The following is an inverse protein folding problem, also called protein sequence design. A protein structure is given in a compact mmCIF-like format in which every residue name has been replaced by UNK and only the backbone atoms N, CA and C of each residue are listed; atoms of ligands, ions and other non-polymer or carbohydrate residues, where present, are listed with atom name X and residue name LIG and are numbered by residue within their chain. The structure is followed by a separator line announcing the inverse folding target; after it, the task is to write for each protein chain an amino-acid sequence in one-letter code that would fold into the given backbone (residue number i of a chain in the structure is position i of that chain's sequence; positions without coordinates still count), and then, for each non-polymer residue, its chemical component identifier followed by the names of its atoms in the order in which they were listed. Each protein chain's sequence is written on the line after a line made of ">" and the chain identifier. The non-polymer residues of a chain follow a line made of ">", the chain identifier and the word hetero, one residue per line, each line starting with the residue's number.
data_IF_845901076689
#
_entry.id   IF_845901076689
#
_cell.length_a   1.000
_cell.length_b   1.000
_cell.length_c   1.000
_cell.angle_alpha   90.00
_cell.angle_beta   90.00
_cell.angle_gamma   90.00
#
_symmetry.space_group_name_H-M   'P 1'
#
loop_
_entity.id
_entity.type
_entity.pdbx_description
1 polymer ?
#
# COMPACT_ATOMS: atom_id res chain seq x y z
N UNK A 1 -10.92 -23.84 37.11
CA UNK A 1 -10.09 -23.11 36.49
C UNK A 1 -9.97 -21.28 36.72
N UNK A 2 -9.50 -20.98 37.60
CA UNK A 2 -9.16 -19.35 37.58
C UNK A 2 -8.03 -19.01 36.63
N UNK A 3 -8.59 -18.18 35.68
CA UNK A 3 -7.33 -17.49 34.51
C UNK A 3 -7.00 -16.48 35.70
N UNK A 4 -5.41 -16.64 35.69
CA UNK A 4 -4.79 -15.47 35.86
C UNK A 4 -4.44 -14.29 34.86
N UNK A 5 -5.50 -13.41 35.59
CA UNK A 5 -5.32 -12.31 35.25
C UNK A 5 -4.06 -11.72 35.02
N UNK A 6 -2.85 -11.97 34.35
CA UNK A 6 -2.14 -11.48 34.15
C UNK A 6 -1.56 -9.75 34.63
N UNK A 7 -1.31 -9.34 35.95
CA UNK A 7 -1.10 -7.96 35.95
C UNK A 7 -0.42 -7.31 35.16
N UNK A 8 -1.08 -6.75 34.59
CA UNK A 8 -0.07 -5.58 33.15
C UNK A 8 0.94 -4.57 34.33
N UNK A 9 1.99 -5.19 34.44
CA UNK A 9 2.85 -4.26 35.17
C UNK A 9 3.21 -3.64 34.22
N UNK A 10 3.28 -2.27 34.72
CA UNK A 10 3.08 -0.97 34.26
C UNK A 10 4.39 -0.54 34.46
N UNK A 11 5.64 -1.06 33.93
CA UNK A 11 7.02 -0.35 34.07
C UNK A 11 6.35 1.47 33.97
N UNK A 12 6.94 2.62 34.71
CA UNK A 12 7.02 3.65 34.62
C UNK A 12 7.29 3.98 32.95
N UNK A 13 6.66 3.70 31.66
CA UNK A 13 7.02 4.43 31.14
C UNK A 13 5.80 5.64 30.69
N UNK A 14 6.34 6.47 30.23
CA UNK A 14 5.59 8.19 30.23
C UNK A 14 5.29 7.58 28.72
N UNK A 15 5.10 6.54 28.24
CA UNK A 15 4.30 6.11 26.74
C UNK A 15 2.87 6.45 27.02
N UNK A 16 2.31 6.84 25.54
CA UNK A 16 0.86 7.14 25.28
C UNK A 16 0.21 5.65 25.16
N UNK A 17 -0.73 5.99 25.88
CA UNK A 17 -1.78 4.90 25.46
C UNK A 17 -1.74 3.95 24.51
N UNK A 18 -2.02 4.80 23.64
CA UNK A 18 -2.15 4.60 21.83
C UNK A 18 -1.42 4.10 21.34
N UNK A 19 0.09 4.11 21.78
CA UNK A 19 1.67 3.68 21.32
C UNK A 19 1.64 2.04 21.80
N UNK A 20 1.21 2.08 23.19
CA UNK A 20 1.06 1.22 24.05
C UNK A 20 -0.22 0.12 22.95
N UNK A 21 -1.05 0.54 22.60
CA UNK A 21 -2.06 -0.62 21.85
C UNK A 21 -1.34 -0.58 20.62
N UNK A 22 -0.76 0.12 19.80
CA UNK A 22 -0.16 -0.18 18.48
C UNK A 22 0.98 -1.42 18.55
N UNK A 23 1.48 -0.94 19.74
CA UNK A 23 2.71 -1.64 19.90
C UNK A 23 2.80 -3.22 20.38
N UNK A 24 0.97 -3.67 20.58
CA UNK A 24 0.22 -4.89 21.51
C UNK A 24 0.57 -5.03 22.82
N UNK A 25 1.01 -3.91 23.14
CA UNK A 25 1.23 -4.15 24.75
C UNK A 25 0.41 -4.07 25.62
N UNK A 26 -0.90 -3.46 24.93
CA UNK A 26 -2.62 -4.08 25.79
C UNK A 26 -3.02 -5.04 25.25
N UNK A 27 -3.47 -6.01 26.17
CA UNK A 27 -4.53 -7.32 25.53
C UNK A 27 -5.88 -6.43 25.18
N UNK A 28 -6.47 -7.37 24.57
CA UNK A 28 -7.83 -7.42 24.19
C UNK A 28 -8.08 -5.99 23.02
N UNK A 29 -6.68 -4.78 22.98
CA UNK A 29 -6.65 -3.81 22.34
C UNK A 29 -6.03 -4.14 20.97
N UNK A 30 -6.52 -3.36 19.82
CA UNK A 30 -5.88 -3.59 18.57
C UNK A 30 -5.91 -2.09 18.18
N UNK A 31 -5.06 -1.30 17.28
CA UNK A 31 -4.74 -0.33 16.69
C UNK A 31 -4.83 -0.43 15.14
N UNK A 32 -6.04 -0.19 14.62
CA UNK A 32 -6.71 0.00 13.03
C UNK A 32 -6.27 1.60 12.56
N UNK A 33 -5.31 1.34 11.42
CA UNK A 33 -5.15 2.81 10.43
C UNK A 33 -5.55 2.63 9.29
N UNK A 34 -6.21 3.55 8.69
CA UNK A 34 -6.96 2.99 7.67
C UNK A 34 -6.72 4.50 6.56
N UNK A 35 -6.40 4.76 5.76
CA UNK A 35 -5.98 5.60 4.83
C UNK A 35 -6.75 5.55 3.32
N UNK A 36 -7.18 6.80 2.86
CA UNK A 36 -8.16 6.76 1.87
C UNK A 36 -7.58 8.37 0.98
N UNK A 37 -8.01 8.16 0.21
CA UNK A 37 -8.07 9.83 -0.72
C UNK A 37 -9.18 9.46 -1.83
N UNK A 38 -10.01 10.75 -1.45
CA UNK A 38 -11.00 11.15 -2.35
C UNK A 38 -10.76 12.11 -3.09
N UNK A 39 -10.12 12.79 -4.20
CA UNK A 39 -10.15 13.96 -5.18
C UNK A 39 -11.62 14.80 -5.53
N UNK A 40 -12.55 14.51 -5.41
CA UNK A 40 -13.46 15.07 -5.92
C UNK A 40 -14.77 14.57 -4.97
N UNK A 41 -14.52 14.99 -3.97
CA UNK A 41 -15.16 15.12 -2.64
C UNK A 41 -16.45 16.28 -2.84
N UNK A 42 -17.67 15.77 -2.99
CA UNK A 42 -18.82 17.27 -3.28
C UNK A 42 -19.70 17.42 -1.81
N UNK A 43 -20.61 17.83 -2.10
CA UNK A 43 -21.76 17.56 -0.87
C UNK A 43 -23.04 16.08 -0.81
N UNK A 44 -22.35 15.49 -1.58
CA UNK A 44 -22.73 14.21 -1.06
C UNK A 44 -21.43 13.41 -0.90
N UNK A 45 -22.42 12.08 0.52
CA UNK A 45 -21.23 11.13 0.79
C UNK A 45 -20.66 10.66 0.24
N UNK A 46 -19.46 10.70 0.08
CA UNK A 46 -18.72 9.61 -1.03
C UNK A 46 -17.17 8.85 -0.08
N UNK A 47 -17.55 7.51 -0.67
CA UNK A 47 -15.96 7.17 -0.08
C UNK A 47 -15.01 7.71 -0.15
N UNK A 48 -13.95 8.03 0.88
CA UNK A 48 -12.63 8.10 0.67
C UNK A 48 -11.15 7.11 0.26
N UNK A 49 -12.22 5.72 0.10
CA UNK A 49 -11.62 4.71 -0.88
C UNK A 49 -11.83 4.63 -2.06
N UNK A 50 -10.76 4.79 -3.35
CA UNK A 50 -11.39 4.86 -4.58
C UNK A 50 -11.85 3.61 -5.44
N UNK A 51 -11.47 2.41 -4.50
CA UNK A 51 -12.04 0.96 -5.07
C UNK A 51 -13.43 1.28 -4.29
N UNK A 52 -13.43 1.08 -3.30
CA UNK A 52 -14.82 0.84 -2.33
C UNK A 52 -14.47 0.24 -1.59
N UNK A 53 -15.70 -0.56 -0.69
CA UNK A 53 -15.71 -1.64 0.05
C UNK A 53 -14.50 -1.93 0.64
N UNK A 54 -13.74 -2.92 1.51
CA UNK A 54 -12.97 -3.32 2.24
C UNK A 54 -11.76 -3.66 1.63
N UNK A 55 -10.38 -3.08 2.26
CA UNK A 55 -9.12 -3.55 1.30
C UNK A 55 -8.88 -4.64 1.72
N UNK A 56 -8.77 -5.59 0.88
CA UNK A 56 -8.24 -7.55 0.73
C UNK A 56 -6.54 -7.57 0.93
N UNK A 57 -6.04 -8.07 2.01
CA UNK A 57 -4.91 -7.95 1.94
C UNK A 57 -4.77 -9.10 1.90
N UNK A 58 -3.37 -9.28 1.18
CA UNK A 58 -2.60 -10.70 0.66
C UNK A 58 -2.43 -11.75 1.54
N UNK A 59 -3.05 -12.74 1.87
CA UNK A 59 -2.78 -13.95 2.79
C UNK A 59 -1.27 -14.23 2.71
N UNK A 60 -0.83 -14.00 1.52
CA UNK A 60 0.78 -15.02 1.43
C UNK A 60 1.23 -14.14 0.52
N UNK A 61 2.72 -14.01 0.34
CA UNK A 61 3.03 -13.70 -0.41
C UNK A 61 3.07 -14.08 -1.82
N UNK A 62 3.05 -12.84 -2.37
CA UNK A 62 2.89 -13.02 -4.15
C UNK A 62 3.38 -12.57 -5.04
N UNK A 63 3.64 -12.70 -6.50
CA UNK A 63 3.96 -12.03 -7.69
C UNK A 63 2.98 -10.88 -7.55
N UNK A 64 3.52 -9.37 -7.60
CA UNK A 64 2.54 -8.39 -8.21
C UNK A 64 3.17 -8.32 -9.46
N UNK A 65 2.16 -7.07 -9.93
CA UNK A 65 2.49 -6.63 -11.56
C UNK A 65 1.92 -4.95 -11.05
N UNK A 66 2.51 -3.39 -11.81
CA UNK A 66 1.99 -3.11 -11.67
C UNK A 66 1.73 -2.41 -13.35
N UNK A 67 0.64 -1.19 -13.37
CA UNK A 67 0.02 -0.97 -14.19
C UNK A 67 -0.53 0.76 -14.56
N UNK A 68 -1.22 1.53 -15.05
CA UNK A 68 -1.82 2.72 -15.14
C UNK A 68 -3.19 2.77 -15.81
N UNK A 69 -3.71 3.52 -15.71
CA UNK A 69 -5.19 3.62 -16.29
C UNK A 69 -4.92 4.21 -17.45
N UNK A 70 -3.40 4.95 -17.50
CA UNK A 70 -3.32 5.77 -18.88
C UNK A 70 -1.86 5.22 -19.49
N UNK A 71 -2.27 5.38 -21.06
CA UNK A 71 -1.38 4.50 -21.77
C UNK A 71 0.30 6.00 -22.15
N UNK A 72 -0.70 7.05 -21.45
CA UNK A 72 0.82 7.79 -21.73
C UNK A 72 2.18 7.60 -20.48
N UNK A 73 1.72 6.95 -19.30
CA UNK A 73 2.64 6.37 -18.00
C UNK A 73 3.35 5.21 -18.85
N UNK A 74 4.29 5.90 -19.97
CA UNK A 74 5.45 4.67 -20.33
C UNK A 74 6.58 4.90 -19.94
N UNK A 75 7.60 4.37 -20.60
CA UNK A 75 9.28 4.60 -20.18
C UNK A 75 9.31 5.96 -21.27
N UNK A 76 8.67 6.32 -22.55
CA UNK A 76 9.06 6.81 -23.25
C UNK A 76 7.86 7.91 -23.22
N UNK A 77 6.69 7.68 -22.13
CA UNK A 77 5.52 8.52 -22.95
C UNK A 77 5.50 9.72 -21.62
N UNK A 78 4.45 10.47 -21.79
CA UNK A 78 4.58 12.01 -21.37
C UNK A 78 4.25 12.27 -19.65
N UNK A 79 3.67 11.09 -19.37
CA UNK A 79 3.18 10.75 -17.63
C UNK A 79 4.55 10.01 -16.94
N UNK A 80 4.55 9.49 -16.11
CA UNK A 80 5.30 8.98 -14.96
C UNK A 80 5.71 7.37 -15.69
N UNK A 81 7.22 7.61 -15.91
CA UNK A 81 8.25 6.24 -16.45
C UNK A 81 8.67 5.57 -15.53
N UNK A 82 9.24 5.92 -14.88
CA UNK A 82 9.87 4.96 -13.78
C UNK A 82 8.96 5.58 -12.43
N UNK A 83 8.53 3.97 -11.63
CA UNK A 83 8.21 4.37 -10.28
C UNK A 83 8.67 3.29 -9.40
N UNK A 84 9.36 3.93 -7.96
CA UNK A 84 9.93 2.91 -7.08
C UNK A 84 8.36 2.81 -6.52
N UNK A 85 8.26 1.17 -6.34
CA UNK A 85 7.23 0.17 -5.41
C UNK A 85 8.25 -0.11 -4.18
N UNK A 86 7.40 0.13 -2.41
CA UNK A 86 8.64 0.04 -1.62
C UNK A 86 6.92 -0.48 -0.80
N UNK A 87 7.44 -1.56 -0.16
CA UNK A 87 6.12 -2.73 0.98
C UNK A 87 7.38 -3.83 1.31
N UNK A 88 6.50 -4.69 1.54
CA UNK A 88 7.26 -5.67 2.87
C UNK A 88 7.87 -6.97 1.79
N UNK A 89 8.36 -7.80 2.20
CA UNK A 89 8.27 -8.88 1.62
C UNK A 89 7.72 -10.42 2.61
N UNK A 90 7.97 -11.56 2.10
CA UNK A 90 7.29 -13.03 2.92
C UNK A 90 8.15 -12.78 4.11
N UNK A 91 8.96 -11.96 4.59
CA UNK A 91 9.76 -12.12 5.95
C UNK A 91 9.34 -11.02 6.79
N UNK A 92 9.18 -9.99 6.06
CA UNK A 92 8.10 -8.78 6.69
C UNK A 92 9.57 -7.93 6.32
N UNK A 93 10.51 -8.34 5.90
CA UNK A 93 11.76 -7.50 5.60
C UNK A 93 11.24 -6.35 4.53
N UNK A 94 12.05 -4.87 4.47
CA UNK A 94 11.75 -4.04 3.48
C UNK A 94 12.28 -4.28 2.16
N UNK A 95 10.87 -4.33 1.27
CA UNK A 95 11.36 -4.71 -0.33
C UNK A 95 11.64 -3.29 -1.24
N UNK A 96 12.29 -2.88 -1.89
CA UNK A 96 12.18 -1.33 -2.69
C UNK A 96 12.76 -2.20 -3.67
N UNK A 97 11.80 -1.72 -4.98
CA UNK A 97 12.20 -1.60 -6.20
C UNK A 97 11.85 -0.72 -7.17
N UNK A 98 12.51 -0.31 -8.07
CA UNK A 98 12.23 0.49 -9.29
C UNK A 98 12.33 -0.17 -10.91
N UNK A 99 10.99 0.48 -11.03
CA UNK A 99 10.72 -0.53 -12.54
C UNK A 99 9.88 0.68 -13.79
N UNK A 100 10.14 0.50 -14.91
CA UNK A 100 9.87 1.54 -15.87
C UNK A 100 8.07 1.01 -16.23
N UNK A 101 7.06 1.70 -16.35
CA UNK A 101 5.87 1.60 -17.04
C UNK A 101 5.58 1.24 -17.94
N UNK A 102 4.79 0.21 -18.30
CA UNK A 102 4.13 -0.42 -19.92
C UNK A 102 3.16 0.59 -19.71
N UNK A 103 2.55 1.69 -19.14
CA UNK A 103 0.78 2.42 -19.71
C UNK A 103 -0.20 1.20 -19.13
N UNK A 104 -0.89 0.90 -19.95
CA UNK A 104 -2.22 -0.32 -19.20
C UNK A 104 -1.69 -1.40 -19.65
N UNK A 105 -0.32 -1.79 -19.73
CA UNK A 105 0.33 -3.19 -19.72
C UNK A 105 0.79 -3.51 -18.14
N UNK A 106 0.87 -4.41 -17.76
CA UNK A 106 1.26 -4.62 -16.36
C UNK A 106 2.35 -4.95 -16.51
N UNK A 107 3.21 -4.64 -15.41
CA UNK A 107 4.60 -5.16 -15.80
C UNK A 107 4.59 -6.02 -14.22
N UNK A 108 5.39 -6.60 -14.31
CA UNK A 108 5.97 -7.52 -13.38
C UNK A 108 7.19 -7.00 -12.18
N UNK A 109 6.79 -6.67 -10.96
CA UNK A 109 7.39 -6.73 -9.87
C UNK A 109 8.35 -8.15 -9.63
N UNK A 110 9.62 -7.60 -9.50
CA UNK A 110 10.73 -9.32 -9.42
C UNK A 110 10.65 -9.89 -7.84
N UNK A 111 10.20 -10.87 -8.39
CA UNK A 111 9.89 -12.08 -7.50
C UNK A 111 9.05 -12.49 -6.72
N UNK A 112 8.14 -13.50 -6.63
CA UNK A 112 7.31 -13.52 -6.26
C UNK A 112 6.73 -13.56 -4.63
N UNK A 113 7.61 -12.96 -4.04
CA UNK A 113 7.63 -12.27 -2.44
C UNK A 113 7.29 -11.13 -1.79
N UNK A 114 6.74 -10.96 -2.74
CA UNK A 114 5.50 -9.18 -2.03
C UNK A 114 4.41 -9.61 -1.83
N UNK A 115 4.66 -9.39 0.29
CA UNK A 115 3.40 -9.58 1.18
C UNK A 115 2.63 -7.85 1.34
N UNK A 116 2.72 -7.16 1.11
CA UNK A 116 2.37 -5.82 1.11
C UNK A 116 3.18 -5.15 0.45
N UNK A 117 2.76 -3.55 -0.33
CA UNK A 117 3.36 -2.55 -0.52
C UNK A 117 2.09 -1.54 -0.10
N UNK A 118 3.50 -0.28 0.62
CA UNK A 118 3.21 0.36 1.35
C UNK A 118 3.07 1.48 0.89
N UNK A 119 4.10 1.79 -0.62
CA UNK A 119 3.93 3.02 -1.62
C UNK A 119 4.31 2.89 -2.65
N UNK A 120 4.25 3.80 -3.53
CA UNK A 120 4.37 3.99 -5.13
C UNK A 120 5.16 5.80 -5.26
N UNK A 121 6.10 5.69 -5.79
CA UNK A 121 7.01 6.91 -6.00
C UNK A 121 7.07 7.25 -7.46
N UNK A 122 6.71 7.94 -8.01
CA UNK A 122 7.12 8.51 -9.35
C UNK A 122 8.49 9.39 -9.32
N UNK A 123 9.69 8.36 -10.26
CA UNK A 123 11.38 8.79 -9.82
C UNK A 123 10.91 9.97 -11.02
N UNK A 124 10.73 9.24 -12.52
CA UNK A 124 10.50 9.54 -13.80
C UNK A 124 9.69 9.84 -13.86
N UNK A 125 9.21 11.21 -15.04
CA UNK A 125 8.26 11.73 -15.89
C UNK A 125 8.33 12.41 -16.29
N UNK A 126 7.70 12.05 -17.89
CA UNK A 126 7.69 12.77 -19.03
C UNK A 126 7.31 14.40 -18.83
N UNK A 127 7.10 14.69 -20.15
CA UNK A 127 6.57 16.45 -19.84
C UNK A 127 5.07 16.89 -19.18
N UNK A 128 4.39 15.87 -18.82
CA UNK A 128 3.64 16.43 -17.81
C UNK A 128 3.71 16.02 -16.60
N UNK A 129 5.06 16.26 -15.98
CA UNK A 129 5.43 16.35 -14.51
C UNK A 129 5.31 15.26 -13.90
N UNK A 130 4.17 14.42 -13.92
CA UNK A 130 3.86 13.27 -13.28
C UNK A 130 3.09 12.06 -13.57
N UNK A 131 2.12 11.32 -13.28
CA UNK A 131 1.34 10.24 -13.13
C UNK A 131 0.37 10.77 -14.50
N UNK A 132 0.05 10.21 -15.69
CA UNK A 132 -1.32 10.54 -16.47
C UNK A 132 -2.24 9.99 -16.07
N UNK A 133 -2.21 9.16 -15.17
CA UNK A 133 -3.50 7.88 -14.99
C UNK A 133 -3.14 7.69 -13.76
N UNK A 134 -4.16 6.78 -13.12
CA UNK A 134 -3.89 6.16 -11.90
C UNK A 134 -3.06 4.65 -11.81
N UNK A 135 -2.16 4.70 -10.90
CA UNK A 135 -1.45 3.62 -10.75
C UNK A 135 -2.21 2.65 -10.03
N UNK A 136 -2.02 1.24 -10.45
CA UNK A 136 -2.89 0.27 -9.70
C UNK A 136 -1.57 -0.92 -9.13
N UNK A 137 -1.40 -1.35 -8.23
CA UNK A 137 -0.78 -2.80 -7.80
C UNK A 137 -1.62 -3.49 -7.59
N UNK A 138 -1.36 -5.10 -7.72
CA UNK A 138 -2.24 -5.96 -7.77
C UNK A 138 -1.46 -7.36 -8.04
N UNK A 139 -1.76 -8.71 -7.68
CA UNK A 139 -2.23 -9.95 -8.02
C UNK A 139 -1.79 -10.25 -9.32
N UNK A 140 -3.22 -9.88 -10.17
CA UNK A 140 -4.21 -9.59 -11.86
C UNK A 140 -2.25 -9.53 -12.85
N UNK A 141 -2.24 -10.14 -13.81
CA UNK A 141 -1.17 -10.17 -14.51
C UNK A 141 -1.48 -8.19 -15.52
N UNK A 142 -2.39 -7.52 -15.68
CA UNK A 142 -3.04 -5.83 -16.02
C UNK A 142 -3.73 -5.76 -14.73
N UNK A 143 -3.33 -5.37 -13.17
CA UNK A 143 -4.15 -4.56 -12.48
C UNK A 143 -4.75 -3.28 -12.69
N UNK A 144 -5.89 -3.74 -12.49
CA UNK A 144 -7.17 -2.28 -12.84
C UNK A 144 -8.59 -1.94 -11.90
N UNK A 145 -8.40 -0.67 -11.80
CA UNK A 145 -9.48 -0.58 -10.66
C UNK A 145 -11.15 -0.41 -11.33
#
# INVERSE_FOLDING_TARGET
>A
MAQEVSSISRVGTSEPFELQVARGQIGFHESVHKFGFNSAIDTTLATVWLQGGLYSYLGSASTLYISSSSANDTAAGTGARTVTVSGLDNNFDVKVETVSLDGQTGVELNGSTWFRVNRIVVNTAGSGGGNAGVLYVGTEATPSG
#
